data_IF_967172320118
#
_entry.id   IF_967172320118
#
_cell.length_a   1.000
_cell.length_b   1.000
_cell.length_c   1.000
_cell.angle_alpha   90.00
_cell.angle_beta   90.00
_cell.angle_gamma   90.00
#
_symmetry.space_group_name_H-M   'P 1'
#
loop_
_entity.id
_entity.type
_entity.pdbx_description
1 polymer ?
#
# COMPACT_ATOMS: atom_id res chain seq x y z
N UNK A 1 -17.04 8.26 8.61
CA UNK A 1 -16.52 7.46 7.74
C UNK A 1 -14.88 7.94 7.05
N UNK A 2 -13.60 6.90 7.70
CA UNK A 2 -12.73 6.83 6.90
C UNK A 2 -12.64 6.47 5.44
N UNK A 3 -11.79 7.08 4.36
CA UNK A 3 -11.91 6.83 2.94
C UNK A 3 -10.70 6.19 3.08
N UNK A 4 -11.11 4.40 2.89
CA UNK A 4 -9.45 3.68 3.04
C UNK A 4 -9.58 2.67 1.72
N UNK A 5 -8.40 2.65 1.00
CA UNK A 5 -8.32 1.68 -0.14
C UNK A 5 -7.26 0.38 0.58
N UNK A 6 -7.41 -0.70 0.10
CA UNK A 6 -6.61 -1.85 0.10
C UNK A 6 -4.92 -1.44 -0.66
N UNK A 7 -3.83 -1.45 -0.76
CA UNK A 7 -2.39 -1.45 -0.79
C UNK A 7 -1.79 -2.38 -1.08
N UNK A 8 -1.42 -3.55 -1.29
CA UNK A 8 -0.46 -4.42 -2.09
C UNK A 8 0.91 -4.00 -1.88
N UNK A 9 1.98 -4.23 -0.89
CA UNK A 9 3.13 -4.17 -0.97
C UNK A 9 3.81 -5.35 -1.39
N UNK A 10 4.96 -4.66 -2.35
CA UNK A 10 5.11 -6.10 -3.17
C UNK A 10 6.85 -6.74 -2.48
N UNK A 11 7.65 -5.65 -1.78
CA UNK A 11 9.07 -5.88 -1.52
C UNK A 11 10.18 -5.42 -2.67
N UNK A 12 9.67 -5.31 -3.74
CA UNK A 12 10.47 -4.56 -4.78
C UNK A 12 10.31 -2.83 -4.85
N UNK A 13 12.10 -2.93 -4.89
CA UNK A 13 12.29 -1.31 -4.52
C UNK A 13 13.62 -0.70 -5.24
N UNK A 14 13.37 -0.02 -6.01
CA UNK A 14 14.78 0.84 -6.72
C UNK A 14 14.88 2.03 -5.70
N UNK A 15 16.65 1.95 -5.24
CA UNK A 15 17.28 3.34 -4.54
C UNK A 15 18.08 4.18 -5.50
N UNK A 16 18.25 5.07 -5.01
CA UNK A 16 19.09 6.39 -5.81
C UNK A 16 19.32 7.28 -5.15
N UNK A 17 19.70 8.40 -5.78
CA UNK A 17 20.04 9.47 -5.22
C UNK A 17 19.43 10.63 -6.27
N UNK A 18 18.21 11.00 -5.73
CA UNK A 18 17.76 12.09 -6.28
C UNK A 18 18.49 13.17 -7.37
N UNK A 19 17.98 13.30 -8.28
CA UNK A 19 18.96 14.61 -9.36
C UNK A 19 18.89 16.27 -9.02
N UNK A 20 17.62 16.28 -8.29
CA UNK A 20 17.58 17.87 -8.36
C UNK A 20 17.97 17.91 -6.35
N UNK A 21 17.84 17.37 -5.70
CA UNK A 21 17.95 17.57 -4.73
C UNK A 21 19.10 16.98 -3.91
N UNK A 22 19.92 15.76 -4.25
CA UNK A 22 21.09 15.06 -4.13
C UNK A 22 20.46 13.86 -3.03
N UNK A 23 19.28 13.54 -2.18
CA UNK A 23 18.71 13.03 -1.28
C UNK A 23 18.47 11.86 -1.78
N UNK A 24 19.06 11.05 -0.89
CA UNK A 24 19.02 9.42 -0.68
C UNK A 24 16.93 9.22 -1.32
N UNK A 25 16.59 8.37 -2.22
CA UNK A 25 15.97 7.77 -2.06
C UNK A 25 15.36 6.26 -2.53
N UNK A 26 14.31 6.02 -2.25
CA UNK A 26 13.64 4.86 -2.50
C UNK A 26 12.28 4.73 -2.95
N UNK A 27 12.00 4.08 -4.12
CA UNK A 27 10.51 4.00 -4.87
C UNK A 27 10.13 2.40 -5.20
N UNK A 28 9.17 1.75 -4.16
CA UNK A 28 8.80 0.84 -4.06
C UNK A 28 7.75 0.95 -5.02
N UNK A 29 7.56 -0.63 -5.45
CA UNK A 29 6.13 -1.20 -5.76
C UNK A 29 4.69 -1.80 -5.06
N UNK A 30 4.27 -1.06 -5.31
CA UNK A 30 2.81 -1.76 -5.11
C UNK A 30 1.39 -1.73 -6.07
N UNK A 31 0.41 -2.34 -5.27
CA UNK A 31 -0.66 -2.23 -6.11
C UNK A 31 -1.86 -1.87 -5.41
N UNK A 32 -2.59 -1.11 -5.83
CA UNK A 32 -3.42 -0.54 -5.48
C UNK A 32 -4.93 -1.14 -5.61
N UNK A 33 -6.04 -1.51 -5.19
CA UNK A 33 -7.28 -1.68 -5.20
C UNK A 33 -8.15 -0.51 -5.08
N UNK A 34 -8.30 -0.28 -5.93
CA UNK A 34 -9.66 1.10 -6.57
C UNK A 34 -11.39 0.75 -6.46
N UNK A 35 -11.99 1.56 -5.84
CA UNK A 35 -13.43 1.40 -5.98
C UNK A 35 -14.00 1.23 -8.01
N UNK A 36 -14.53 0.36 -8.11
CA UNK A 36 -15.17 -0.06 -9.43
C UNK A 36 -14.13 0.02 -10.04
N UNK A 37 -12.97 -0.64 -10.14
CA UNK A 37 -11.33 -0.98 -11.09
C UNK A 37 -11.71 -2.26 -10.88
N UNK A 38 -11.50 -3.44 -11.94
CA UNK A 38 -11.87 -4.90 -11.25
C UNK A 38 -10.61 -5.34 -11.04
N UNK A 39 -8.85 -4.90 -11.57
CA UNK A 39 -7.95 -5.13 -11.28
C UNK A 39 -7.22 -4.21 -10.47
N UNK A 40 -6.32 -5.12 -9.52
CA UNK A 40 -5.19 -4.06 -8.75
C UNK A 40 -4.26 -3.00 -9.78
N UNK A 41 -4.38 -1.83 -9.58
CA UNK A 41 -3.43 -1.09 -10.80
C UNK A 41 -1.78 -1.25 -9.88
N UNK A 42 -0.88 -1.28 -10.92
CA UNK A 42 0.41 -0.79 -10.73
C UNK A 42 0.87 0.97 -10.03
N UNK A 43 1.47 1.37 -8.19
CA UNK A 43 1.64 2.50 -8.16
C UNK A 43 2.92 2.55 -7.38
N UNK A 44 3.94 3.27 -7.23
CA UNK A 44 5.14 3.35 -6.90
C UNK A 44 4.77 4.41 -5.23
N UNK A 45 5.44 4.72 -3.98
CA UNK A 45 5.44 5.34 -3.45
C UNK A 45 6.80 5.63 -2.89
N UNK A 46 7.18 6.36 -2.26
CA UNK A 46 8.69 6.73 -1.86
C UNK A 46 8.97 7.05 -0.20
N UNK A 47 10.29 5.86 -0.01
CA UNK A 47 10.46 6.17 1.58
C UNK A 47 11.74 6.36 1.39
N UNK A 48 12.43 6.68 2.32
CA UNK A 48 13.92 7.76 2.35
C UNK A 48 14.70 6.08 2.56
N UNK A 49 14.32 5.08 3.22
CA UNK A 49 15.23 4.10 3.42
C UNK A 49 14.79 2.95 3.30
N UNK A 50 14.93 1.42 2.90
CA UNK A 50 14.31 0.07 2.47
C UNK A 50 13.67 -0.15 4.24
N UNK A 51 14.11 0.29 5.32
CA UNK A 51 13.58 0.23 6.83
C UNK A 51 12.33 0.68 6.88
N UNK A 52 12.17 2.07 6.38
CA UNK A 52 10.91 2.57 6.39
C UNK A 52 9.65 2.10 5.95
N UNK A 53 9.27 0.96 5.44
CA UNK A 53 8.35 0.36 4.57
C UNK A 53 7.99 -1.15 4.93
N UNK A 54 6.85 -1.25 5.36
CA UNK A 54 6.18 -2.42 6.02
C UNK A 54 6.61 -3.71 5.12
N UNK A 55 6.30 -4.80 5.95
CA UNK A 55 6.55 -6.17 4.99
C UNK A 55 5.47 -6.15 3.86
N UNK A 56 6.25 -7.21 2.77
CA UNK A 56 5.42 -7.61 1.81
C UNK A 56 4.05 -8.30 2.27
N UNK A 57 2.46 -7.70 1.72
CA UNK A 57 1.31 -7.65 2.09
C UNK A 57 0.17 -6.52 1.93
N UNK A 58 -0.81 -6.87 2.58
CA UNK A 58 -2.12 -6.16 2.15
C UNK A 58 -2.18 -5.32 3.19
N UNK A 59 -2.59 -3.75 3.17
CA UNK A 59 -2.77 -2.58 4.33
C UNK A 59 -3.96 -1.69 3.58
N UNK A 60 -4.84 -1.53 4.66
CA UNK A 60 -5.68 -1.15 4.77
C UNK A 60 -5.43 1.23 5.01
N UNK A 61 -4.98 1.06 4.02
CA UNK A 61 -4.20 2.80 3.48
C UNK A 61 -5.27 3.75 3.62
N UNK A 62 -5.52 4.78 4.67
CA UNK A 62 -6.43 6.12 4.74
C UNK A 62 -6.06 7.01 3.19
N UNK A 63 -7.02 7.30 2.54
CA UNK A 63 -7.24 8.42 1.31
C UNK A 63 -6.97 9.43 2.16
N UNK A 64 -5.64 10.17 2.30
CA UNK A 64 -5.99 11.27 2.32
C UNK A 64 -5.89 12.81 1.31
N UNK A 65 -7.08 13.51 1.27
CA UNK A 65 -7.83 14.26 0.42
C UNK A 65 -6.49 15.74 0.24
N UNK A 66 -5.57 16.45 0.20
CA UNK A 66 -5.53 17.55 0.17
C UNK A 66 -5.38 18.70 -1.21
N UNK A 67 -5.15 19.86 -0.88
CA UNK A 67 -5.30 20.76 -1.78
C UNK A 67 -3.68 21.46 -1.97
N UNK A 68 -2.65 20.66 -3.19
CA UNK A 68 -1.40 21.39 -3.51
C UNK A 68 -1.65 22.43 -4.71
N UNK A 69 -1.17 23.25 -5.44
CA UNK A 69 -1.11 24.18 -6.66
C UNK A 69 -2.52 24.22 -6.52
N UNK A 70 -3.39 24.67 -6.29
CA UNK A 70 -5.30 24.99 -6.47
C UNK A 70 -5.47 23.40 -7.32
N UNK A 71 -5.18 21.87 -6.46
CA UNK A 71 -5.38 20.99 -7.18
C UNK A 71 -6.01 19.91 -6.02
N UNK A 72 -7.06 19.29 -6.13
CA UNK A 72 -7.12 18.08 -5.14
C UNK A 72 -5.95 16.83 -6.04
N UNK A 73 -5.59 16.55 -4.64
CA UNK A 73 -4.34 15.32 -4.61
C UNK A 73 -4.95 14.62 -3.89
N UNK A 74 -4.73 13.35 -3.83
CA UNK A 74 -5.08 12.26 -3.10
C UNK A 74 -3.64 11.24 -2.90
N UNK A 75 -3.35 11.31 -1.44
CA UNK A 75 -2.34 10.90 -1.19
C UNK A 75 -2.68 9.28 -0.34
N UNK A 76 -2.10 8.35 -0.79
CA UNK A 76 -1.94 7.05 0.28
C UNK A 76 -0.55 6.82 0.61
N UNK A 77 -0.47 6.57 1.97
CA UNK A 77 0.78 6.13 2.74
C UNK A 77 0.66 4.40 3.22
N UNK A 78 1.24 3.65 2.32
CA UNK A 78 1.32 2.51 3.14
C UNK A 78 1.91 2.41 4.50
N UNK A 79 2.78 3.09 4.81
CA UNK A 79 3.69 2.88 5.91
C UNK A 79 2.90 3.14 7.40
N UNK A 80 2.12 4.47 7.26
CA UNK A 80 0.77 4.25 7.98
C UNK A 80 -0.49 3.17 8.19
N UNK A 81 -0.66 2.12 7.11
CA UNK A 81 -1.58 1.30 6.86
C UNK A 81 -1.56 0.47 7.90
N UNK A 82 -3.01 -0.12 7.87
CA UNK A 82 -3.39 -1.07 9.07
C UNK A 82 -3.04 -2.26 8.43
N UNK A 83 -1.82 -3.33 8.68
CA UNK A 83 -1.67 -4.61 7.91
C UNK A 83 -3.43 -5.31 8.36
N UNK A 84 -3.49 -6.51 6.91
CA UNK A 84 -4.78 -7.28 7.04
C UNK A 84 -4.37 -8.05 7.11
N UNK A 85 -4.33 -8.93 8.57
CA UNK A 85 -4.24 -10.31 8.49
C UNK A 85 -5.03 -10.98 8.05
N UNK A 86 -4.67 -11.99 7.60
CA UNK A 86 -5.25 -13.22 6.92
C UNK A 86 -5.67 -14.13 7.68
N UNK A 87 -6.48 -13.59 8.19
CA UNK A 87 -7.44 -14.37 9.64
C UNK A 87 -8.83 -14.38 8.86
N UNK A 88 -8.98 -15.12 8.06
CA UNK A 88 -10.05 -15.81 7.56
C UNK A 88 -10.81 -16.84 8.73
N UNK A 89 -12.27 -16.73 9.95
CA UNK A 89 -12.76 -17.90 9.92
C UNK A 89 -13.81 -18.33 9.25
N UNK A 90 -13.40 -19.45 8.59
CA UNK A 90 -14.48 -19.61 7.60
C UNK A 90 -14.34 -21.09 6.42
N UNK A 91 -13.72 -22.17 6.76
CA UNK A 91 -14.67 -23.40 6.72
C UNK A 91 -13.64 -24.18 6.92
N UNK A 92 -14.46 -24.87 8.40
CA UNK A 92 -14.02 -26.50 8.67
C UNK A 92 -14.96 -26.79 8.47
N UNK A 93 -13.87 -27.49 7.40
CA UNK A 93 -14.73 -29.21 6.65
C UNK A 93 -15.32 -30.04 7.72
N UNK A 94 -16.08 -30.16 7.44
CA UNK A 94 -17.04 -31.74 8.61
C UNK A 94 -16.05 -33.12 8.51
N UNK A 95 -15.82 -32.71 9.86
CA UNK A 95 -15.12 -34.02 10.56
C UNK A 95 -15.73 -35.04 10.59
N UNK A 96 -15.38 -36.26 9.62
CA UNK A 96 -16.10 -36.97 9.44
C UNK A 96 -15.89 -38.18 10.25
N UNK A 97 -17.15 -38.86 11.18
CA UNK A 97 -16.55 -39.37 12.47
C UNK A 97 -16.24 -41.05 11.73
N UNK A 98 -15.56 -41.60 11.95
CA UNK A 98 -15.30 -43.34 12.11
C UNK A 98 -14.98 -43.77 13.36
#
# INVERSE_FOLDING_TARGET
MSNVIVVEVTGNHRSGTAAKSGKPYCMFEAYAHLPNIPYPQKCTFYAETPQQVPQPGKYECDVIAQVRDDRLIFEVDPRQGRRISSGAPGSSAPQKST
#
